data_IF_643855227064
#
_entry.id   IF_643855227064
#
_cell.length_a   1.000
_cell.length_b   1.000
_cell.length_c   1.000
_cell.angle_alpha   90.00
_cell.angle_beta   90.00
_cell.angle_gamma   90.00
#
_symmetry.space_group_name_H-M   'P 1'
#
loop_
_entity.id
_entity.type
_entity.pdbx_description
1 polymer ?
#
# COMPACT_ATOMS: atom_id res chain seq x y z
N UNK A 1 -6.15 -19.88 -19.77
CA UNK A 1 -6.48 -18.45 -18.68
C UNK A 1 -5.18 -17.92 -18.65
N UNK A 2 -4.42 -16.87 -19.00
CA UNK A 2 -3.54 -16.11 -18.41
C UNK A 2 -3.88 -15.86 -17.23
N UNK A 3 -2.95 -16.54 -15.94
CA UNK A 3 -2.23 -15.71 -14.68
C UNK A 3 -1.89 -14.59 -15.06
N UNK A 4 -2.85 -13.60 -15.29
CA UNK A 4 -2.45 -12.02 -14.86
C UNK A 4 -1.70 -12.03 -13.49
N UNK A 5 -0.37 -11.77 -13.42
CA UNK A 5 -0.10 -11.32 -12.16
C UNK A 5 -0.75 -9.69 -11.61
N UNK A 6 -1.27 -10.28 -10.79
CA UNK A 6 -2.46 -9.37 -10.12
C UNK A 6 -1.39 -8.40 -9.21
N UNK A 7 -1.05 -7.39 -9.66
CA UNK A 7 -0.30 -6.40 -9.38
C UNK A 7 -1.61 -5.91 -8.05
N UNK A 8 -0.84 -6.26 -6.65
CA UNK A 8 -1.96 -5.92 -5.50
C UNK A 8 -2.25 -4.25 -5.57
N UNK A 9 -3.23 -3.53 -5.92
CA UNK A 9 -3.31 -2.11 -6.29
C UNK A 9 -3.58 -1.66 -4.30
N UNK A 10 -3.00 -0.08 -4.02
CA UNK A 10 -2.64 0.46 -3.33
C UNK A 10 -4.24 0.18 -2.26
N UNK A 11 -5.32 0.35 -2.52
CA UNK A 11 -6.51 0.02 -1.81
C UNK A 11 -6.63 -1.11 -1.30
N UNK A 12 -6.14 -2.56 -2.34
CA UNK A 12 -6.40 -3.60 -1.61
C UNK A 12 -5.33 -4.12 -0.79
N UNK A 13 -4.12 -3.18 -0.43
CA UNK A 13 -3.11 -3.74 0.18
C UNK A 13 -3.01 -2.96 1.34
N UNK A 14 -3.78 -1.72 1.53
CA UNK A 14 -4.42 -0.70 2.58
C UNK A 14 -5.16 -1.77 3.12
N UNK A 15 -6.53 -2.17 2.53
CA UNK A 15 -7.52 -3.43 3.39
C UNK A 15 -6.99 -4.67 3.84
N UNK A 16 -6.01 -4.95 3.55
CA UNK A 16 -5.23 -6.14 3.85
C UNK A 16 -4.17 -5.50 5.13
N UNK A 17 -3.70 -4.87 5.21
CA UNK A 17 -3.04 -3.73 6.18
C UNK A 17 -4.06 -3.98 7.33
N UNK A 18 -5.63 -3.51 6.85
CA UNK A 18 -6.06 -3.25 7.79
C UNK A 18 -6.84 -4.23 8.75
N UNK A 19 -6.77 -5.61 7.84
CA UNK A 19 -7.05 -7.11 8.32
C UNK A 19 -6.19 -7.80 8.95
N UNK A 20 -4.70 -6.80 9.34
CA UNK A 20 -4.00 -7.45 9.98
C UNK A 20 -4.08 -6.94 11.25
N UNK A 21 -3.76 -5.41 10.95
CA UNK A 21 -3.74 -5.02 12.04
C UNK A 21 -5.23 -5.39 13.35
N UNK A 22 -6.42 -5.42 12.50
CA UNK A 22 -7.63 -6.08 13.30
C UNK A 22 -6.92 -7.53 13.76
N UNK A 23 -6.16 -8.51 13.27
CA UNK A 23 -5.88 -9.61 13.75
C UNK A 23 -5.07 -9.62 14.79
N UNK A 24 -3.48 -8.40 14.99
CA UNK A 24 -2.73 -8.04 16.26
C UNK A 24 -3.81 -7.86 17.34
N UNK A 25 -4.72 -6.97 17.74
CA UNK A 25 -5.28 -6.49 18.07
C UNK A 25 -6.50 -7.93 18.50
N UNK A 26 -6.04 -9.05 18.21
CA UNK A 26 -7.11 -10.03 18.96
C UNK A 26 -6.33 -10.07 20.36
N UNK A 27 -7.59 -10.47 21.35
CA UNK A 27 -6.24 -10.55 22.70
C UNK A 27 -6.32 -12.28 22.25
N UNK A 28 -6.70 -13.07 21.52
CA UNK A 28 -6.33 -14.62 21.38
C UNK A 28 -5.46 -15.34 20.42
N UNK A 29 -5.13 -13.96 20.13
CA UNK A 29 -3.69 -14.32 18.72
C UNK A 29 -2.99 -15.04 19.65
N UNK A 30 -2.58 -16.39 19.24
CA UNK A 30 -1.07 -17.12 19.48
C UNK A 30 0.19 -16.08 18.81
N UNK A 31 1.44 -16.45 19.62
CA UNK A 31 2.83 -15.94 19.60
C UNK A 31 3.06 -16.31 17.49
N UNK A 32 3.46 -17.40 16.97
CA UNK A 32 3.35 -17.64 16.10
C UNK A 32 2.03 -16.81 15.11
N UNK A 33 1.29 -16.71 14.92
CA UNK A 33 0.51 -16.20 13.84
C UNK A 33 0.86 -14.27 14.33
N UNK A 34 0.99 -13.80 15.72
CA UNK A 34 1.30 -12.81 15.66
C UNK A 34 2.37 -12.28 15.16
N UNK A 35 3.53 -13.36 14.94
CA UNK A 35 4.83 -13.38 14.16
C UNK A 35 4.82 -12.90 12.66
N UNK A 36 3.71 -14.12 12.00
CA UNK A 36 3.59 -13.95 10.81
C UNK A 36 2.82 -12.67 10.32
N UNK A 37 1.62 -12.19 11.16
CA UNK A 37 0.87 -11.37 11.02
C UNK A 37 1.47 -9.94 10.98
N UNK A 38 2.51 -9.81 11.90
CA UNK A 38 3.76 -8.73 11.73
C UNK A 38 4.53 -8.24 10.30
N UNK A 39 5.03 -9.93 10.07
CA UNK A 39 5.95 -9.83 8.85
C UNK A 39 4.85 -9.53 7.57
N UNK A 40 3.73 -10.08 7.18
CA UNK A 40 2.93 -9.28 6.71
C UNK A 40 2.64 -8.11 6.39
N UNK A 41 2.54 -7.83 7.60
CA UNK A 41 2.24 -6.31 7.61
C UNK A 41 3.06 -4.78 7.29
N UNK A 42 4.68 -5.45 7.87
CA UNK A 42 5.88 -4.47 7.32
C UNK A 42 6.06 -5.08 5.49
N UNK A 43 5.34 -6.12 4.93
CA UNK A 43 5.90 -6.19 3.28
C UNK A 43 4.79 -5.45 3.27
N UNK A 44 3.57 -5.30 3.04
CA UNK A 44 2.41 -4.62 3.26
C UNK A 44 2.45 -2.99 3.02
N UNK A 45 3.33 -2.53 4.38
CA UNK A 45 3.42 -1.22 4.26
C UNK A 45 4.41 -0.85 3.05
N UNK A 46 5.65 -1.56 3.42
CA UNK A 46 6.83 -0.96 2.15
C UNK A 46 6.27 -0.97 0.71
N UNK A 47 5.36 -2.18 0.35
CA UNK A 47 4.45 -2.18 -0.67
C UNK A 47 3.83 -0.98 -1.17
N UNK A 48 2.91 -0.45 -0.04
CA UNK A 48 1.86 0.68 0.14
C UNK A 48 3.02 1.88 -0.37
N UNK A 49 3.81 2.21 0.49
CA UNK A 49 5.01 3.03 0.07
C UNK A 49 5.48 3.05 -1.24
N UNK A 50 6.14 2.10 -1.37
CA UNK A 50 6.13 2.00 -2.98
C UNK A 50 5.45 2.48 -4.48
N UNK A 51 4.40 1.83 -3.50
CA UNK A 51 3.18 2.65 -5.29
C UNK A 51 3.20 3.69 -4.51
N UNK A 52 2.88 4.67 -3.67
CA UNK A 52 3.16 6.06 -3.67
C UNK A 52 4.15 6.84 -3.45
N UNK A 53 5.31 6.87 -3.73
CA UNK A 53 6.02 6.98 -4.38
C UNK A 53 6.60 6.88 -5.86
N UNK A 54 5.67 5.99 -6.47
CA UNK A 54 5.41 6.06 -8.20
C UNK A 54 4.57 6.53 -8.09
N UNK A 55 2.92 6.96 -7.40
CA UNK A 55 3.01 7.96 -7.93
C UNK A 55 2.97 9.29 -7.78
N UNK A 56 3.81 9.70 -6.69
CA UNK A 56 4.41 11.18 -6.50
C UNK A 56 5.30 11.37 -7.49
N UNK A 57 6.19 10.11 -8.29
CA UNK A 57 7.34 10.39 -9.52
C UNK A 57 6.24 10.73 -10.59
N UNK A 58 4.99 10.02 -10.71
CA UNK A 58 4.40 9.90 -12.15
C UNK A 58 4.16 11.64 -11.90
N UNK A 59 3.06 12.08 -10.74
CA UNK A 59 2.66 13.66 -10.62
C UNK A 59 3.56 14.48 -11.31
N UNK A 60 5.06 14.16 -10.93
CA UNK A 60 6.06 14.82 -10.56
C UNK A 60 6.61 15.03 -11.95
N UNK A 61 6.84 14.33 -12.71
CA UNK A 61 6.84 14.07 -14.04
C UNK A 61 5.76 15.09 -15.06
N UNK A 62 4.57 15.24 -14.70
CA UNK A 62 3.70 15.30 -15.34
C UNK A 62 3.30 16.99 -15.49
N UNK A 63 4.06 17.35 -13.89
CA UNK A 63 4.27 18.77 -13.98
C UNK A 63 5.45 19.96 -14.98
N UNK A 64 6.50 18.54 -14.18
CA UNK A 64 7.59 19.35 -15.20
C UNK A 64 7.88 19.10 -16.79
N UNK A 65 7.46 18.20 -17.34
CA UNK A 65 7.11 18.09 -18.52
C UNK A 65 6.39 19.56 -18.77
N UNK A 66 5.73 20.27 -18.17
CA UNK A 66 5.01 21.59 -18.76
C UNK A 66 3.82 21.81 -18.84
N UNK A 67 3.52 20.41 -18.10
CA UNK A 67 1.09 20.27 -17.96
C UNK A 67 1.66 21.19 -16.28
N UNK A 68 1.26 22.46 -16.85
CA UNK A 68 1.10 23.47 -15.67
C UNK A 68 -0.69 22.97 -14.82
N UNK A 69 -0.21 21.79 -14.38
CA UNK A 69 -1.65 21.33 -13.82
C UNK A 69 -1.72 22.50 -12.14
N UNK A 70 -2.45 24.21 -12.44
CA UNK A 70 -2.87 24.54 -11.95
C UNK A 70 -3.46 23.89 -10.77
N UNK A 71 -2.85 23.70 -9.52
CA UNK A 71 -3.17 23.14 -8.34
C UNK A 71 -3.90 24.39 -7.35
N UNK A 72 -4.86 24.71 -7.86
CA UNK A 72 -6.00 25.96 -7.18
C UNK A 72 -5.78 25.29 -5.55
N UNK A 73 -5.06 25.56 -5.16
CA UNK A 73 -4.82 25.60 -3.70
C UNK A 73 -5.81 26.67 -2.85
N UNK A 74 -7.28 26.78 -2.96
CA UNK A 74 -8.32 27.21 -1.62
C UNK A 74 -8.64 26.35 -0.35
#
# INVERSE_FOLDING_TARGET
MDKEDKKIDFETSLKELELIVQKLEDENINLEDSVKSFEQGVNLVKECQKQLQNAELKIKKLLDDGSSIELDNS
#
